data_IF_091033005239
#
_entry.id   IF_091033005239
#
_cell.length_a   1.000
_cell.length_b   1.000
_cell.length_c   1.000
_cell.angle_alpha   90.00
_cell.angle_beta   90.00
_cell.angle_gamma   90.00
#
_symmetry.space_group_name_H-M   'P 1'
#
loop_
_entity.id
_entity.type
_entity.pdbx_description
1 polymer ?
#
# COMPACT_ATOMS: atom_id res chain seq x y z
N UNK A 1 -9.94 13.27 -11.76
CA UNK A 1 -9.44 14.18 -11.16
C UNK A 1 -10.65 14.85 -10.00
N UNK A 2 -11.74 14.63 -10.51
CA UNK A 2 -12.90 15.13 -10.32
C UNK A 2 -13.57 14.19 -8.85
N UNK A 3 -13.42 13.06 -8.52
CA UNK A 3 -13.66 12.29 -7.09
C UNK A 3 -12.42 12.35 -5.85
N UNK A 4 -11.17 12.83 -6.31
CA UNK A 4 -10.07 13.30 -5.48
C UNK A 4 -10.26 14.63 -4.80
N UNK A 5 -10.87 15.60 -5.92
CA UNK A 5 -11.26 16.98 -5.64
C UNK A 5 -12.45 17.00 -4.71
N UNK A 6 -13.49 16.57 -5.04
CA UNK A 6 -14.90 16.11 -4.13
C UNK A 6 -14.53 15.27 -2.84
N UNK A 7 -13.92 14.42 -2.55
CA UNK A 7 -13.25 14.12 -1.08
C UNK A 7 -12.43 15.34 -0.34
N UNK A 8 -11.30 15.42 -0.79
CA UNK A 8 -10.39 16.68 -0.51
C UNK A 8 -11.52 17.70 0.11
N UNK A 9 -12.44 18.60 -0.94
CA UNK A 9 -13.53 19.16 -0.36
C UNK A 9 -14.61 18.73 1.20
N UNK A 10 -14.85 17.88 0.96
CA UNK A 10 -15.66 17.11 1.97
C UNK A 10 -14.62 16.94 3.21
N UNK A 11 -13.39 16.62 3.21
CA UNK A 11 -12.44 16.16 4.55
C UNK A 11 -12.18 17.93 4.97
N UNK A 12 -11.90 18.70 4.13
CA UNK A 12 -11.61 20.29 4.48
C UNK A 12 -12.56 21.08 5.16
N UNK A 13 -14.29 20.13 4.77
CA UNK A 13 -15.23 21.50 5.49
C UNK A 13 -15.34 20.78 6.77
N UNK A 14 -15.12 19.51 6.95
CA UNK A 14 -15.80 18.40 8.17
C UNK A 14 -14.60 19.21 8.88
N UNK A 15 -13.07 18.57 8.92
CA UNK A 15 -12.35 19.09 9.69
C UNK A 15 -11.92 20.49 9.86
N UNK A 16 -12.39 21.63 8.94
CA UNK A 16 -12.54 22.90 9.57
C UNK A 16 -13.84 23.57 10.48
N UNK A 17 -15.42 22.91 10.35
CA UNK A 17 -16.17 22.60 11.06
C UNK A 17 -16.04 22.15 12.54
N UNK A 18 -15.32 20.99 12.81
CA UNK A 18 -14.82 20.40 13.82
C UNK A 18 -14.00 21.05 14.54
N UNK A 19 -12.88 21.97 14.07
CA UNK A 19 -11.60 22.81 14.38
C UNK A 19 -12.61 23.93 15.12
N UNK A 20 -12.95 24.49 14.12
CA UNK A 20 -13.98 26.29 14.77
C UNK A 20 -14.92 25.53 16.26
N UNK A 21 -15.10 24.26 15.92
CA UNK A 21 -16.21 23.82 17.12
C UNK A 21 -15.48 23.52 18.73
N UNK A 22 -14.19 22.69 18.32
CA UNK A 22 -13.15 23.13 19.42
C UNK A 22 -12.11 22.96 19.24
N UNK A 23 -11.58 24.63 19.59
CA UNK A 23 -10.32 24.82 19.19
C UNK A 23 -9.44 24.62 20.13
N UNK A 24 -9.38 24.48 21.35
CA UNK A 24 -8.55 23.86 21.90
C UNK A 24 -8.36 22.83 22.77
N UNK A 25 -9.81 21.85 22.37
CA UNK A 25 -10.26 20.62 23.44
C UNK A 25 -10.39 19.14 22.06
N UNK A 26 -10.48 19.27 20.68
CA UNK A 26 -10.54 18.39 19.86
C UNK A 26 -9.80 16.90 20.45
N UNK A 27 -9.89 15.90 20.19
CA UNK A 27 -9.99 14.87 20.23
C UNK A 27 -10.05 14.17 19.39
N UNK A 28 -9.51 12.96 19.25
CA UNK A 28 -9.04 12.95 17.24
C UNK A 28 -10.14 11.98 17.23
N UNK A 29 -11.25 11.58 18.22
CA UNK A 29 -12.54 11.37 17.82
C UNK A 29 -13.50 12.03 18.00
N UNK A 30 -13.95 13.22 17.61
CA UNK A 30 -14.31 14.09 17.39
C UNK A 30 -15.77 13.87 18.06
N UNK A 31 -16.38 13.03 17.83
CA UNK A 31 -18.23 12.24 18.74
C UNK A 31 -17.50 12.23 20.03
N UNK A 32 -16.43 12.38 20.61
CA UNK A 32 -16.30 11.98 21.65
C UNK A 32 -16.47 13.27 23.01
N UNK A 33 -16.01 14.80 22.03
CA UNK A 33 -16.33 16.05 22.08
C UNK A 33 -17.41 16.44 22.76
N UNK A 34 -18.53 15.74 22.09
CA UNK A 34 -20.03 15.90 22.59
C UNK A 34 -20.00 15.19 23.19
N UNK A 35 -22.10 15.88 24.17
CA UNK A 35 -22.45 15.22 25.48
C UNK A 35 -22.36 13.99 25.28
N UNK A 36 -23.03 12.94 26.00
CA UNK A 36 -23.21 11.42 25.92
C UNK A 36 -24.97 11.52 25.90
N UNK A 37 -25.59 13.22 26.69
CA UNK A 37 -26.80 13.29 26.24
C UNK A 37 -27.70 13.28 25.65
N UNK A 38 -27.03 13.65 24.08
CA UNK A 38 -27.61 14.39 22.78
C UNK A 38 -27.90 13.16 21.99
N UNK A 39 -29.20 12.96 21.87
CA UNK A 39 -29.77 12.11 21.18
C UNK A 39 -29.40 12.09 19.71
N UNK A 40 -28.88 13.41 19.01
CA UNK A 40 -28.09 13.22 17.36
C UNK A 40 -26.91 12.65 17.49
N UNK A 41 -26.01 13.29 18.66
CA UNK A 41 -24.44 12.66 18.90
C UNK A 41 -24.66 11.08 18.78
N UNK A 42 -25.82 10.48 19.88
CA UNK A 42 -25.58 9.16 20.36
C UNK A 42 -26.39 8.25 18.60
N UNK A 43 -27.30 8.83 18.00
CA UNK A 43 -27.95 8.41 16.52
C UNK A 43 -26.62 8.46 15.40
N UNK A 44 -25.45 9.55 15.89
CA UNK A 44 -24.61 9.53 14.75
C UNK A 44 -23.34 8.97 15.46
N UNK A 45 -23.35 8.14 16.22
CA UNK A 45 -22.15 6.89 17.07
C UNK A 45 -22.69 5.89 16.28
N UNK A 46 -24.03 5.53 17.15
CA UNK A 46 -24.46 4.04 16.60
C UNK A 46 -24.81 3.93 14.74
N UNK A 47 -24.70 5.06 14.16
CA UNK A 47 -24.85 4.96 12.37
C UNK A 47 -23.15 4.68 12.14
N UNK A 48 -22.27 5.10 12.80
CA UNK A 48 -20.76 5.03 12.80
C UNK A 48 -20.42 3.56 12.93
N UNK A 49 -20.79 3.40 14.42
CA UNK A 49 -20.65 1.53 14.85
C UNK A 49 -21.22 0.46 14.07
N UNK A 50 -22.21 0.48 13.32
CA UNK A 50 -23.12 -0.08 12.37
C UNK A 50 -22.04 0.30 11.03
N UNK A 51 -21.83 1.28 10.36
CA UNK A 51 -20.94 0.94 9.48
C UNK A 51 -19.37 0.10 9.83
N UNK A 52 -18.95 0.46 10.75
CA UNK A 52 -17.91 -0.42 11.19
C UNK A 52 -18.48 -1.98 11.45
N UNK A 53 -19.07 -1.84 12.24
CA UNK A 53 -20.16 -3.88 12.18
C UNK A 53 -20.12 -4.46 10.55
N UNK A 54 -20.83 -3.41 9.35
CA UNK A 54 -20.65 -4.10 8.13
C UNK A 54 -19.16 -3.96 7.58
N UNK A 55 -18.51 -3.08 7.95
CA UNK A 55 -17.09 -2.74 7.15
C UNK A 55 -15.96 -3.89 7.45
N UNK A 56 -16.08 -4.59 8.80
CA UNK A 56 -15.30 -5.38 9.14
C UNK A 56 -15.51 -6.87 8.27
N UNK A 57 -16.59 -7.30 8.61
CA UNK A 57 -16.10 -8.62 7.64
C UNK A 57 -16.04 -8.30 6.07
N UNK A 58 -16.10 -7.18 5.38
CA UNK A 58 -15.81 -7.07 3.98
C UNK A 58 -14.02 -7.22 3.94
N UNK A 59 -13.96 -6.06 5.10
CA UNK A 59 -11.94 -5.80 4.78
C UNK A 59 -11.36 -7.53 5.06
N UNK A 60 -12.48 -8.20 6.08
CA UNK A 60 -11.76 -9.74 6.63
C UNK A 60 -11.59 -10.37 5.30
N UNK A 61 -12.38 -10.54 4.39
CA UNK A 61 -12.08 -11.50 3.39
C UNK A 61 -10.68 -11.11 2.52
N UNK A 62 -10.33 -10.08 1.82
CA UNK A 62 -9.01 -9.73 1.54
C UNK A 62 -8.09 -10.15 2.62
N UNK A 63 -7.93 -9.81 3.79
CA UNK A 63 -6.84 -9.93 4.50
C UNK A 63 -6.92 -11.32 4.74
N UNK A 64 -7.53 -12.45 4.70
CA UNK A 64 -7.55 -13.31 5.20
C UNK A 64 -6.70 -14.62 3.63
N UNK A 65 -7.17 -13.96 2.05
CA UNK A 65 -6.46 -14.03 1.69
C UNK A 65 -5.21 -13.50 1.17
N UNK A 66 -4.99 -12.56 1.42
CA UNK A 66 -3.33 -11.69 1.84
C UNK A 66 -2.54 -12.42 2.46
N UNK A 67 -3.16 -13.06 3.83
CA UNK A 67 -2.48 -13.63 4.86
C UNK A 67 -2.06 -15.19 4.11
N UNK A 68 -2.90 -16.07 3.23
CA UNK A 68 -3.18 -17.33 2.40
C UNK A 68 -1.71 -17.30 1.33
N UNK A 69 -1.76 -16.40 0.72
CA UNK A 69 -0.44 -16.04 -0.21
C UNK A 69 0.61 -15.81 0.51
N UNK A 70 0.40 -14.92 1.25
CA UNK A 70 1.99 -14.81 2.00
C UNK A 70 2.42 -16.25 2.40
N UNK A 71 2.14 -17.01 2.99
CA UNK A 71 1.85 -18.11 3.89
C UNK A 71 2.59 -18.77 2.87
N UNK A 72 1.48 -19.28 2.02
CA UNK A 72 1.94 -20.30 0.99
C UNK A 72 3.05 -19.96 0.32
N UNK A 73 3.46 -18.61 -0.11
CA UNK A 73 4.79 -18.21 -0.61
C UNK A 73 5.62 -18.56 0.11
N UNK A 74 5.79 -18.28 2.06
CA UNK A 74 6.78 -18.39 2.49
C UNK A 74 7.36 -19.56 2.90
N UNK A 75 6.08 -20.51 3.04
CA UNK A 75 6.09 -22.35 3.04
C UNK A 75 6.47 -23.12 2.25
N UNK A 76 5.67 -22.89 0.63
CA UNK A 76 5.86 -23.31 -0.46
C UNK A 76 4.88 -24.82 -0.33
N UNK A 77 3.71 -24.73 0.87
CA UNK A 77 2.65 -24.98 0.65
C UNK A 77 1.42 -24.59 0.77
N UNK A 78 0.69 -25.50 0.15
CA UNK A 78 -0.99 -24.79 -0.01
C UNK A 78 -1.16 -25.45 1.41
N UNK A 79 -2.23 -24.25 2.04
CA UNK A 79 -2.86 -24.20 2.96
C UNK A 79 -4.07 -24.44 2.99
N UNK A 80 -5.13 -25.61 2.70
CA UNK A 80 -6.53 -25.46 1.94
C UNK A 80 -7.40 -26.37 3.51
N UNK A 81 -7.10 -26.06 4.31
CA UNK A 81 -7.36 -27.04 5.28
C UNK A 81 -9.01 -25.67 5.65
N UNK A 82 -10.23 -26.35 6.62
CA UNK A 82 -11.04 -25.88 7.12
C UNK A 82 -10.63 -25.34 8.78
N UNK A 83 -9.65 -25.96 8.73
CA UNK A 83 -9.11 -25.62 10.47
C UNK A 83 -8.09 -24.43 9.74
N UNK A 84 -7.23 -24.53 8.81
CA UNK A 84 -6.68 -22.81 8.68
C UNK A 84 -7.61 -21.62 8.41
N UNK A 85 -8.93 -21.49 7.86
CA UNK A 85 -9.54 -20.38 7.65
C UNK A 85 -10.18 -20.40 8.82
N UNK A 86 -10.71 -21.06 9.87
CA UNK A 86 -11.08 -21.07 10.97
C UNK A 86 -9.95 -20.28 12.12
N UNK A 87 -9.12 -20.86 11.89
CA UNK A 87 -7.42 -20.30 12.56
C UNK A 87 -7.16 -19.07 12.34
N UNK A 88 -7.21 -18.74 11.14
CA UNK A 88 -7.05 -17.56 10.42
C UNK A 88 -8.07 -16.64 11.24
N UNK A 89 -9.03 -16.60 11.11
CA UNK A 89 -10.05 -15.85 11.26
C UNK A 89 -10.48 -15.38 12.89
N UNK A 90 -9.91 -16.48 13.86
CA UNK A 90 -10.04 -16.37 14.80
C UNK A 90 -8.60 -15.58 15.25
N UNK A 91 -7.80 -15.69 15.10
CA UNK A 91 -6.12 -15.01 15.15
C UNK A 91 -6.62 -13.29 14.72
N UNK A 92 -7.45 -13.12 13.73
CA UNK A 92 -7.88 -11.73 12.80
C UNK A 92 -8.48 -10.94 14.26
N UNK A 93 -9.91 -11.72 14.56
CA UNK A 93 -10.40 -11.48 15.48
C UNK A 93 -10.01 -11.01 16.39
N UNK A 94 -9.17 -11.93 17.06
CA UNK A 94 -8.66 -11.95 18.50
C UNK A 94 -7.76 -11.04 18.42
N UNK A 95 -6.20 -10.54 17.45
CA UNK A 95 -5.95 -9.50 17.45
C UNK A 95 -6.48 -8.29 17.14
N UNK A 96 -8.00 -8.10 16.37
CA UNK A 96 -8.15 -6.74 16.41
C UNK A 96 -8.82 -6.63 18.26
N UNK A 97 -9.81 -7.36 18.33
CA UNK A 97 -10.11 -7.60 19.63
C UNK A 97 -8.97 -7.17 21.12
N UNK A 98 -7.49 -7.49 20.66
CA UNK A 98 -6.36 -7.14 21.66
C UNK A 98 -5.87 -5.67 21.16
N UNK A 99 -6.23 -5.02 20.09
CA UNK A 99 -5.83 -3.88 19.73
C UNK A 99 -6.81 -2.60 20.66
N UNK A 100 -8.07 -3.31 20.57
CA UNK A 100 -9.24 -2.40 20.64
C UNK A 100 -9.36 -2.17 21.97
N UNK A 101 -8.48 -3.41 23.00
CA UNK A 101 -8.62 -3.15 24.40
C UNK A 101 -7.31 -2.44 24.82
N UNK A 102 -6.35 -2.28 24.02
CA UNK A 102 -4.98 -1.56 24.40
C UNK A 102 -5.10 -0.01 23.73
N UNK A 103 -5.80 -0.20 23.08
CA UNK A 103 -5.49 1.77 22.21
C UNK A 103 -6.76 2.14 22.05
N UNK A 104 -6.61 3.26 22.86
CA UNK A 104 -7.68 4.26 23.08
C UNK A 104 -8.08 5.40 22.25
N UNK A 105 -6.69 5.79 21.47
CA UNK A 105 -6.80 7.02 20.83
C UNK A 105 -6.75 6.35 19.01
N UNK A 106 -7.46 6.37 18.57
CA UNK A 106 -7.97 6.75 17.12
C UNK A 106 -6.80 7.01 16.05
N UNK A 107 -6.12 7.91 17.11
CA UNK A 107 -5.25 9.28 16.28
C UNK A 107 -4.08 8.55 15.91
N UNK A 108 -3.25 7.73 16.96
CA UNK A 108 -2.19 6.86 17.22
C UNK A 108 -2.36 6.11 16.03
N UNK A 109 -3.62 5.18 16.01
CA UNK A 109 -4.09 3.78 14.96
C UNK A 109 -3.60 4.67 13.25
N UNK A 110 -4.29 5.84 13.42
CA UNK A 110 -4.52 6.50 11.68
C UNK A 110 -3.02 6.74 11.84
N UNK A 111 -2.33 7.92 12.30
CA UNK A 111 -1.23 7.67 12.16
C UNK A 111 -0.18 6.87 12.05
N UNK A 112 -0.03 5.90 12.86
CA UNK A 112 0.80 4.63 12.47
C UNK A 112 0.34 4.00 10.61
N UNK A 113 -0.60 3.52 10.89
CA UNK A 113 -1.65 2.99 9.37
C UNK A 113 -1.17 4.13 8.13
N UNK A 114 -1.68 5.18 8.79
CA UNK A 114 -1.04 6.10 7.03
C UNK A 114 0.45 6.52 6.75
N UNK A 115 0.75 6.54 8.20
CA UNK A 115 2.64 7.07 8.24
C UNK A 115 3.25 5.78 7.52
N UNK A 116 3.20 4.21 8.00
CA UNK A 116 4.05 3.41 7.49
C UNK A 116 3.55 2.72 6.29
N UNK A 117 2.48 2.12 6.20
CA UNK A 117 1.87 1.04 5.29
C UNK A 117 0.98 1.66 4.26
N UNK A 118 0.35 3.31 4.42
CA UNK A 118 0.38 4.29 3.35
C UNK A 118 1.64 5.02 2.55
N UNK A 119 2.53 4.94 3.37
CA UNK A 119 4.16 5.92 2.68
C UNK A 119 4.66 4.33 1.92
N UNK A 120 4.41 3.21 2.47
CA UNK A 120 4.76 1.74 1.52
C UNK A 120 4.07 1.57 0.52
N UNK A 121 2.82 1.72 0.81
CA UNK A 121 2.10 1.45 -0.63
C UNK A 121 2.18 2.65 -1.80
N UNK A 122 2.17 3.60 -1.15
CA UNK A 122 1.94 4.77 -2.43
C UNK A 122 3.33 5.03 -2.90
N UNK A 123 4.25 5.22 -2.42
CA UNK A 123 5.72 5.60 -2.40
C UNK A 123 6.96 4.28 -2.74
N UNK A 124 6.53 3.33 -2.34
CA UNK A 124 7.47 2.49 -2.58
C UNK A 124 6.67 1.17 -3.68
N UNK A 125 5.51 1.18 -3.74
CA UNK A 125 5.20 0.14 -5.37
C UNK A 125 5.62 0.87 -6.39
N UNK A 126 5.00 2.23 -6.95
CA UNK A 126 5.32 3.05 -7.72
C UNK A 126 6.80 2.62 -8.14
N UNK A 127 7.37 3.50 -7.14
CA UNK A 127 9.22 3.77 -7.01
C UNK A 127 9.87 2.26 -7.61
N UNK A 128 9.50 0.91 -6.96
CA UNK A 128 9.59 -0.57 -7.56
C UNK A 128 9.52 -0.97 -8.99
N UNK A 129 8.19 -0.32 -9.09
CA UNK A 129 7.77 -0.63 -10.69
C UNK A 129 8.51 0.76 -11.61
N UNK A 130 8.94 1.64 -11.38
CA UNK A 130 9.77 2.20 -11.86
C UNK A 130 11.15 1.93 -12.40
N UNK A 131 11.79 1.04 -11.08
CA UNK A 131 13.05 0.29 -11.05
C UNK A 131 13.15 -0.84 -11.69
N UNK A 132 12.27 -1.69 -11.73
CA UNK A 132 11.85 -2.82 -12.77
C UNK A 132 11.89 -2.55 -13.79
N UNK A 133 11.27 -1.63 -14.18
CA UNK A 133 10.94 -1.16 -15.74
C UNK A 133 11.97 -0.65 -16.33
N UNK A 134 12.80 0.17 -16.03
CA UNK A 134 14.06 0.81 -16.07
C UNK A 134 15.12 -0.60 -16.50
N UNK A 135 15.17 -1.21 -15.26
CA UNK A 135 16.37 -2.86 -15.60
C UNK A 135 15.70 -3.77 -16.69
N UNK A 136 14.80 -4.14 -16.76
CA UNK A 136 13.89 -4.79 -17.87
C UNK A 136 14.79 -3.90 -18.77
N UNK A 137 14.13 -2.62 -19.31
CA UNK A 137 14.66 -2.23 -20.71
C UNK A 137 15.95 -2.09 -21.02
N UNK A 138 16.82 -2.10 -20.24
CA UNK A 138 17.92 -2.30 -20.15
C UNK A 138 18.72 -3.75 -20.48
N UNK A 139 17.98 -4.97 -19.81
CA UNK A 139 18.66 -6.06 -19.70
C UNK A 139 18.37 -6.68 -21.05
N UNK A 140 17.08 -6.10 -21.83
CA UNK A 140 16.50 -5.72 -23.35
C UNK A 140 17.27 -5.38 -24.49
N UNK A 141 18.16 -4.24 -24.28
CA UNK A 141 19.10 -3.20 -24.48
C UNK A 141 20.48 -4.34 -24.65
N UNK A 142 20.66 -5.11 -23.62
CA UNK A 142 22.01 -6.00 -23.76
C UNK A 142 21.69 -7.45 -24.63
N UNK A 143 20.45 -7.90 -24.44
CA UNK A 143 20.20 -9.36 -25.78
C UNK A 143 20.05 -8.62 -26.83
N UNK A 144 20.10 -7.44 -27.32
CA UNK A 144 19.94 -6.77 -28.63
C UNK A 144 21.53 -6.98 -29.27
N UNK A 145 22.71 -6.33 -28.05
CA UNK A 145 24.09 -6.03 -28.13
C UNK A 145 24.56 -7.71 -28.39
N UNK A 146 23.96 -8.59 -27.84
CA UNK A 146 24.61 -9.81 -27.60
C UNK A 146 23.88 -10.68 -28.96
N UNK A 147 22.96 -10.36 -29.46
CA UNK A 147 22.75 -11.22 -30.80
C UNK A 147 22.84 -10.58 -31.55
N UNK A 148 23.46 -9.23 -32.18
CA UNK A 148 24.60 -8.57 -33.32
C UNK A 148 25.65 -9.02 -33.01
N UNK A 149 26.36 -9.29 -31.88
CA UNK A 149 27.82 -9.61 -31.42
C UNK A 149 28.24 -10.98 -32.35
N UNK A 150 27.30 -11.77 -32.65
CA UNK A 150 27.16 -13.20 -32.73
C UNK A 150 27.51 -14.43 -32.04
N UNK A 151 28.10 -13.80 -30.38
CA UNK A 151 28.19 -14.32 -28.96
C UNK A 151 26.71 -14.94 -28.60
N UNK A 152 25.91 -15.65 -29.59
CA UNK A 152 24.60 -16.41 -28.81
C UNK A 152 25.30 -17.29 -27.85
N UNK A 153 25.02 -17.51 -26.29
CA UNK A 153 25.68 -18.62 -26.38
C UNK A 153 24.36 -20.08 -26.16
N UNK A 154 24.78 -21.29 -26.65
CA UNK A 154 23.64 -22.13 -27.55
C UNK A 154 22.62 -22.08 -26.02
N UNK A 155 22.38 -22.44 -25.03
CA UNK A 155 21.17 -22.17 -24.17
C UNK A 155 20.30 -21.28 -24.04
N UNK A 156 20.44 -20.08 -24.76
CA UNK A 156 19.39 -19.00 -25.13
C UNK A 156 18.93 -19.34 -26.58
N UNK A 157 19.21 -20.67 -27.33
CA UNK A 157 18.36 -21.36 -28.38
C UNK A 157 17.17 -21.90 -28.06
N UNK A 158 17.28 -22.93 -26.39
CA UNK A 158 16.57 -22.89 -26.17
C UNK A 158 14.94 -21.78 -25.51
N UNK A 159 15.60 -21.26 -25.23
CA UNK A 159 14.79 -20.00 -24.35
C UNK A 159 14.19 -19.54 -25.79
N UNK A 160 14.85 -19.32 -26.99
CA UNK A 160 14.13 -19.30 -28.14
C UNK A 160 13.72 -19.78 -29.03
N UNK A 161 12.78 -20.78 -28.09
CA UNK A 161 12.09 -21.99 -28.82
C UNK A 161 11.02 -21.40 -28.21
N UNK A 162 10.51 -20.67 -27.27
CA UNK A 162 9.18 -20.50 -27.10
C UNK A 162 8.32 -18.97 -27.98
N UNK A 163 7.62 -19.44 -28.80
CA UNK A 163 7.54 -18.39 -29.42
C UNK A 163 5.82 -17.29 -28.97
N UNK A 164 5.52 -16.36 -29.25
CA UNK A 164 5.36 -15.07 -27.95
C UNK A 164 3.65 -14.96 -27.76
N UNK A 165 3.97 -14.77 -26.41
CA UNK A 165 2.34 -14.32 -25.98
C UNK A 165 2.16 -12.76 -25.82
N UNK A 166 1.68 -12.33 -27.41
CA UNK A 166 0.97 -10.90 -26.98
C UNK A 166 1.63 -9.86 -26.46
N UNK A 167 1.62 -8.86 -27.40
CA UNK A 167 1.51 -7.28 -27.30
C UNK A 167 3.78 -6.58 -27.08
N UNK A 168 4.21 -6.86 -28.62
CA UNK A 168 4.37 -5.65 -29.48
C UNK A 168 5.44 -5.86 -30.54
N UNK A 169 5.34 -6.65 -31.39
CA UNK A 169 6.17 -6.58 -32.46
C UNK A 169 6.72 -5.48 -32.98
N UNK A 170 5.82 -4.53 -32.52
CA UNK A 170 6.33 -2.66 -32.85
C UNK A 170 7.51 -2.23 -31.86
N UNK A 171 7.67 -3.02 -31.02
CA UNK A 171 8.43 -2.64 -29.63
C UNK A 171 10.10 -2.94 -30.04
N UNK A 172 10.04 -4.06 -30.90
CA UNK A 172 11.94 -4.31 -31.62
C UNK A 172 12.09 -3.40 -33.11
N UNK A 173 11.00 -2.40 -33.46
CA UNK A 173 11.37 -2.07 -34.96
C UNK A 173 12.05 -0.47 -34.09
N UNK A 174 12.12 -0.40 -33.87
CA UNK A 174 12.58 0.89 -32.47
C UNK A 174 13.77 1.44 -31.58
N UNK A 175 15.09 0.05 -31.68
CA UNK A 175 16.34 0.55 -31.32
C UNK A 175 16.96 1.15 -32.37
N UNK A 176 17.60 2.49 -31.81
CA UNK A 176 18.34 2.66 -31.12
C UNK A 176 18.83 3.82 -30.83
N UNK A 177 18.77 3.72 -29.14
CA UNK A 177 19.48 4.65 -28.22
C UNK A 177 19.79 4.18 -26.96
N UNK A 178 21.48 4.42 -26.99
CA UNK A 178 22.32 3.79 -25.98
C UNK A 178 21.46 3.90 -24.47
N UNK A 179 21.03 3.21 -23.94
CA UNK A 179 20.32 3.15 -22.32
C UNK A 179 21.03 2.57 -21.68
N UNK A 180 21.30 2.98 -20.95
CA UNK A 180 21.95 2.64 -19.40
C UNK A 180 21.33 2.87 -18.08
N UNK A 181 21.24 2.05 -17.32
CA UNK A 181 19.70 2.12 -16.56
C UNK A 181 20.37 3.33 -15.11
N UNK A 182 21.61 3.19 -14.69
CA UNK A 182 22.12 4.29 -13.85
C UNK A 182 22.02 5.44 -14.31
N UNK A 183 21.72 5.77 -15.84
CA UNK A 183 21.39 7.24 -16.36
C UNK A 183 20.49 7.58 -16.78
N UNK A 184 19.43 6.66 -16.36
CA UNK A 184 17.64 6.79 -16.69
C UNK A 184 17.01 7.75 -15.56
N UNK A 185 16.65 8.83 -16.43
CA UNK A 185 15.99 9.21 -14.95
C UNK A 185 14.59 9.19 -14.82
N UNK A 186 14.00 7.69 -14.80
CA UNK A 186 13.42 6.39 -14.58
C UNK A 186 13.99 5.79 -13.06
N UNK A 187 14.94 5.47 -13.37
CA UNK A 187 15.76 4.57 -12.55
C UNK A 187 15.76 5.82 -11.52
N UNK A 188 16.30 6.74 -11.59
CA UNK A 188 16.94 7.81 -10.40
C UNK A 188 15.06 8.28 -9.49
N UNK A 189 14.24 8.39 -10.20
CA UNK A 189 12.91 8.81 -9.78
C UNK A 189 12.22 7.69 -9.14
N UNK A 190 12.55 6.37 -9.12
CA UNK A 190 12.44 5.16 -8.61
C UNK A 190 12.82 5.55 -7.55
N UNK A 191 13.92 5.00 -7.46
CA UNK A 191 15.03 5.31 -6.03
C UNK A 191 14.55 6.43 -5.54
N UNK A 192 14.67 7.92 -5.55
CA UNK A 192 14.08 8.99 -5.28
C UNK A 192 12.23 8.52 -4.01
N UNK A 193 11.48 7.88 -4.82
CA UNK A 193 10.27 7.49 -4.52
C UNK A 193 10.35 6.98 -3.41
N UNK A 194 11.36 5.70 -3.15
CA UNK A 194 11.80 4.42 -2.39
C UNK A 194 12.59 5.21 -1.28
N UNK A 195 13.37 5.93 -1.78
CA UNK A 195 13.86 7.03 0.11
C UNK A 195 12.78 7.73 0.61
N UNK A 196 12.26 8.69 -0.14
CA UNK A 196 11.20 9.28 0.28
C UNK A 196 10.38 8.45 1.17
N UNK A 197 9.87 7.41 0.95
CA UNK A 197 8.66 6.27 1.75
C UNK A 197 9.57 5.93 2.45
N UNK A 198 11.15 5.62 2.81
CA UNK A 198 11.61 5.27 3.96
C UNK A 198 12.09 6.45 4.89
N UNK A 199 11.76 7.68 4.73
CA UNK A 199 11.80 8.85 5.20
C UNK A 199 10.57 9.60 5.83
N UNK A 200 10.02 8.69 5.19
CA UNK A 200 8.76 9.71 5.53
C UNK A 200 7.91 8.29 7.01
N UNK A 201 8.51 6.77 6.72
CA UNK A 201 8.47 5.43 8.00
C UNK A 201 8.86 5.79 8.52
N UNK A 202 10.45 6.41 8.83
CA UNK A 202 11.10 6.65 9.85
C UNK A 202 10.93 8.08 10.55
N UNK A 203 10.33 9.35 10.21
CA UNK A 203 9.56 10.50 10.76
C UNK A 203 8.70 9.66 11.17
N UNK A 204 7.72 8.98 10.45
CA UNK A 204 6.21 8.67 11.29
C UNK A 204 6.50 7.57 12.54
N UNK A 205 7.49 6.91 12.34
CA UNK A 205 8.06 5.95 13.56
C UNK A 205 8.17 6.89 14.59
N UNK A 206 9.80 7.51 14.28
CA UNK A 206 9.93 8.55 15.23
C UNK A 206 8.41 9.84 16.23
N UNK A 207 7.65 9.92 15.13
CA UNK A 207 6.36 10.44 16.07
C UNK A 207 5.80 10.01 16.58
N UNK A 208 5.82 8.77 16.49
CA UNK A 208 4.79 7.92 17.51
C UNK A 208 5.68 7.40 18.71
N UNK A 209 6.70 6.83 18.64
CA UNK A 209 7.78 6.81 19.72
C UNK A 209 8.35 7.71 20.75
N UNK A 210 8.26 9.21 19.92
CA UNK A 210 8.73 10.50 20.60
C UNK A 210 7.76 11.65 20.76
N UNK A 211 6.65 11.33 21.14
CA UNK A 211 5.53 12.10 20.57
C UNK A 211 6.28 13.77 21.49
N UNK A 212 6.24 14.81 20.62
CA UNK A 212 6.33 16.05 21.33
C UNK A 212 5.47 16.77 22.01
N UNK A 213 5.68 16.65 23.47
CA UNK A 213 5.42 17.18 24.64
C UNK A 213 4.41 18.03 24.81
#
# INVERSE_FOLDING_TARGET
>A
MTAIGLTSVGYTIIGLTGYVAFPRTAMSNILNNFSQDDLVVQVARALVGAMKVVSYPINHNPARRALKDVMEQATGRSWEGPLFHYGATLLFFGATLALALRVHDLGVVFKVIGGTNGAVLIFTLPGLMLIKYSYAKHLEWQRYLDAQRGDAPRESARDALLPPADADASRYASLPQPYHYLSSKLWWSGVALVAFSVAVCIVSLHNIFFPAA
#
